data_IF_524146683768
#
_entry.id   IF_524146683768
#
_cell.length_a   1.000
_cell.length_b   1.000
_cell.length_c   1.000
_cell.angle_alpha   90.00
_cell.angle_beta   90.00
_cell.angle_gamma   90.00
#
_symmetry.space_group_name_H-M   'P 1'
#
loop_
_entity.id
_entity.type
_entity.pdbx_description
1 polymer ?
#
# COMPACT_ATOMS: atom_id res chain seq x y z
N UNK A 1 -16.63 3.15 20.20
CA UNK A 1 -17.06 3.54 19.02
C UNK A 1 -17.56 2.13 18.45
N UNK A 2 -18.77 1.87 17.49
CA UNK A 2 -18.70 0.26 16.60
C UNK A 2 -18.56 1.31 15.02
N UNK A 3 -17.24 0.53 14.75
CA UNK A 3 -16.43 0.42 13.43
C UNK A 3 -16.50 -0.26 12.70
N UNK A 4 -16.96 0.24 11.72
CA UNK A 4 -17.31 -1.29 10.31
C UNK A 4 -16.29 -0.72 8.89
N UNK A 5 -15.35 -2.02 8.47
CA UNK A 5 -14.62 -1.70 7.33
C UNK A 5 -15.24 -2.50 6.52
N UNK A 6 -15.03 -2.06 5.21
CA UNK A 6 -16.06 -2.81 4.13
C UNK A 6 -14.79 -2.88 3.39
N UNK A 7 -14.38 -4.01 2.44
CA UNK A 7 -13.53 -3.94 1.57
C UNK A 7 -13.72 -5.42 0.36
N UNK A 8 -12.72 -5.40 -0.77
CA UNK A 8 -12.86 -6.07 -1.83
C UNK A 8 -13.05 -8.04 -1.29
N UNK A 9 -11.34 -7.83 -0.46
CA UNK A 9 -11.17 -9.63 0.12
C UNK A 9 -9.75 -8.66 1.24
N UNK A 10 -9.71 -9.83 1.70
CA UNK A 10 -8.03 -9.78 2.80
C UNK A 10 -6.79 -10.31 2.54
N UNK A 11 -6.63 -10.43 0.86
CA UNK A 11 -5.54 -11.31 0.43
C UNK A 11 -4.52 -10.09 0.48
N UNK A 12 -3.56 -10.63 0.35
CA UNK A 12 -1.90 -10.42 -0.02
C UNK A 12 -2.10 -9.12 -0.51
N UNK A 13 -2.47 -7.87 -0.29
CA UNK A 13 -2.40 -6.41 -0.92
C UNK A 13 -2.26 -5.65 0.21
N UNK A 14 -1.44 -3.65 -0.16
CA UNK A 14 -1.22 -3.32 0.35
C UNK A 14 -2.46 -2.82 1.04
N UNK A 15 -3.97 -2.29 0.58
CA UNK A 15 -4.73 -1.79 1.47
C UNK A 15 -5.41 -2.84 2.41
N UNK A 16 -5.57 -3.82 2.06
CA UNK A 16 -5.74 -5.00 2.80
C UNK A 16 -4.93 -4.72 3.92
N UNK A 17 -3.75 -5.08 3.80
CA UNK A 17 -2.50 -5.11 5.16
C UNK A 17 -3.19 -3.81 6.03
N UNK A 18 -3.80 -2.86 5.37
CA UNK A 18 -3.61 -1.02 6.48
C UNK A 18 -5.09 -1.55 6.95
N UNK A 19 -6.05 -2.17 6.16
CA UNK A 19 -7.14 -2.73 7.20
C UNK A 19 -6.81 -3.81 8.35
N UNK A 20 -6.38 -4.32 8.03
CA UNK A 20 -5.87 -5.16 8.82
C UNK A 20 -5.17 -4.87 10.37
N UNK A 21 -4.13 -4.52 9.71
CA UNK A 21 -3.40 -3.45 10.70
C UNK A 21 -4.30 -2.08 11.67
N UNK A 22 -5.30 -1.40 11.00
CA UNK A 22 -6.20 -0.94 11.56
C UNK A 22 -6.97 -1.72 12.45
N UNK A 23 -7.53 -2.55 12.47
CA UNK A 23 -8.85 -3.19 12.48
C UNK A 23 -8.08 -4.16 13.98
N UNK A 24 -6.70 -4.57 13.70
CA UNK A 24 -6.17 -5.02 14.85
C UNK A 24 -5.84 -4.30 16.03
N UNK A 25 -5.41 -2.86 15.85
CA UNK A 25 -5.64 -1.50 17.06
C UNK A 25 -6.44 -1.19 17.42
N UNK A 26 -7.52 -0.89 16.52
CA UNK A 26 -8.86 -0.19 17.19
C UNK A 26 -9.59 -0.99 17.58
N UNK A 27 -9.47 -2.86 17.47
CA UNK A 27 -10.05 -3.39 18.52
C UNK A 27 -9.77 -3.37 19.89
N UNK A 28 -8.60 -2.79 20.44
CA UNK A 28 -8.21 -2.75 21.63
C UNK A 28 -9.29 -2.14 22.67
N UNK A 29 -9.88 -1.09 21.58
CA UNK A 29 -10.90 -0.11 22.61
C UNK A 29 -12.23 0.86 21.89
N UNK A 30 -12.44 -0.76 21.19
CA UNK A 30 -13.84 -0.11 20.17
C UNK A 30 -14.43 -1.76 19.63
N UNK A 31 -15.57 -1.50 19.10
CA UNK A 31 -16.09 -2.79 18.48
C UNK A 31 -16.29 -2.48 17.15
N UNK A 32 -15.19 -3.61 16.39
CA UNK A 32 -14.80 -3.19 15.07
C UNK A 32 -15.23 -4.93 14.62
N UNK A 33 -15.76 -4.46 13.24
CA UNK A 33 -16.31 -5.64 12.07
C UNK A 33 -16.13 -5.30 10.60
N UNK A 34 -15.48 -5.98 10.03
CA UNK A 34 -15.08 -6.33 9.01
C UNK A 34 -16.08 -7.02 7.84
N UNK A 35 -16.25 -6.38 7.07
CA UNK A 35 -17.15 -6.76 6.12
C UNK A 35 -16.08 -6.94 4.62
N UNK A 36 -16.07 -8.12 3.65
CA UNK A 36 -15.75 -8.53 2.68
C UNK A 36 -16.56 -8.95 1.39
N UNK A 37 -16.41 -8.17 0.56
CA UNK A 37 -17.29 -9.06 -0.74
C UNK A 37 -17.11 -10.16 -1.27
N UNK A 38 -16.08 -10.70 -1.14
CA UNK A 38 -15.62 -12.18 -1.59
C UNK A 38 -15.39 -12.77 -0.27
N UNK A 39 -15.38 -14.08 0.12
CA UNK A 39 -14.85 -15.25 0.86
C UNK A 39 -13.90 -16.02 0.76
N UNK A 40 -13.06 -15.25 -0.10
CA UNK A 40 -11.12 -15.27 -0.11
C UNK A 40 -10.69 -15.66 1.06
N UNK A 41 -9.04 -16.61 1.46
CA UNK A 41 -8.41 -16.81 2.34
C UNK A 41 -8.17 -15.43 3.10
N UNK A 42 -8.40 -14.80 3.91
CA UNK A 42 -7.66 -14.05 4.60
C UNK A 42 -6.30 -14.51 4.65
N UNK A 43 -5.43 -13.86 4.24
CA UNK A 43 -3.85 -14.04 4.50
C UNK A 43 -3.06 -13.07 5.60
N UNK A 44 -4.57 -12.28 6.32
CA UNK A 44 -3.55 -11.59 7.80
C UNK A 44 -3.73 -12.29 8.90
N UNK A 45 -3.36 -12.02 10.29
CA UNK A 45 -3.85 -12.38 10.90
C UNK A 45 -4.75 -10.95 11.87
N UNK A 46 -6.02 -11.84 11.94
CA UNK A 46 -6.78 -10.64 12.64
C UNK A 46 -7.18 -11.14 14.06
N UNK A 47 -7.58 -9.99 14.74
CA UNK A 47 -7.40 -10.78 16.60
C UNK A 47 -8.69 -11.40 16.55
N UNK A 48 -9.11 -12.15 17.21
CA UNK A 48 -9.93 -12.66 17.39
C UNK A 48 -11.88 -12.10 17.71
N UNK A 49 -11.44 -10.86 18.06
CA UNK A 49 -12.73 -10.03 18.97
C UNK A 49 -13.06 -8.90 17.50
N UNK A 50 -12.07 -9.41 16.44
CA UNK A 50 -12.57 -9.01 15.20
C UNK A 50 -13.45 -9.45 14.56
N UNK A 51 -15.55 -8.61 14.32
CA UNK A 51 -16.57 -9.84 13.95
C UNK A 51 -16.15 -9.31 11.93
N UNK A 52 -16.15 -10.60 11.83
CA UNK A 52 -15.70 -10.86 10.03
C UNK A 52 -17.39 -11.68 9.33
N UNK A 53 -17.55 -10.48 8.38
CA UNK A 53 -18.83 -10.84 7.61
C UNK A 53 -18.23 -11.17 5.92
N UNK A 54 -19.22 -11.78 5.07
CA UNK A 54 -18.74 -11.69 3.89
C UNK A 54 -20.01 -11.24 3.03
N UNK A 55 -20.33 -11.25 2.02
CA UNK A 55 -21.26 -11.02 0.92
C UNK A 55 -21.66 -11.55 0.40
N UNK A 56 -20.78 -12.61 -0.17
CA UNK A 56 -20.40 -13.96 -1.10
C UNK A 56 -21.11 -14.95 -0.38
N UNK A 57 -22.43 -15.63 -1.03
CA UNK A 57 -22.82 -16.79 -1.94
C UNK A 57 -23.72 -16.93 -2.53
N UNK A 58 -23.44 -16.32 -3.88
CA UNK A 58 -24.67 -17.33 -4.64
C UNK A 58 -24.02 -17.66 -5.47
N UNK A 59 -23.83 -19.13 -5.44
CA UNK A 59 -23.55 -20.14 -6.56
C UNK A 59 -25.03 -20.36 -7.13
N UNK A 60 -24.80 -19.45 -8.30
CA UNK A 60 -25.60 -19.97 -9.90
C UNK A 60 -26.06 -18.71 -10.25
N UNK A 61 -26.02 -16.94 -9.95
CA UNK A 61 -26.22 -16.16 -10.69
C UNK A 61 -25.16 -15.49 -11.06
N UNK A 62 -25.11 -15.88 -12.71
CA UNK A 62 -23.36 -15.55 -13.77
C UNK A 62 -23.81 -13.98 -14.08
N UNK A 63 -24.99 -13.67 -13.79
CA UNK A 63 -25.21 -12.12 -14.58
C UNK A 63 -24.76 -11.36 -13.35
N UNK A 64 -23.32 -10.38 -13.94
CA UNK A 64 -23.25 -8.90 -13.16
C UNK A 64 -24.15 -8.09 -12.92
N UNK A 65 -24.96 -8.07 -13.04
CA UNK A 65 -26.00 -6.50 -12.85
C UNK A 65 -27.08 -7.24 -11.56
N UNK A 66 -26.95 -8.42 -11.46
CA UNK A 66 -28.23 -9.39 -10.78
C UNK A 66 -27.29 -9.05 -9.47
N UNK A 67 -25.96 -9.70 -9.72
CA UNK A 67 -25.14 -9.98 -8.73
C UNK A 67 -24.46 -8.90 -7.80
N UNK A 68 -25.11 -7.05 -7.93
CA UNK A 68 -24.47 -6.51 -8.20
C UNK A 68 -25.48 -6.09 -6.98
N UNK A 69 -26.76 -6.06 -7.21
CA UNK A 69 -28.07 -5.53 -6.56
C UNK A 69 -28.09 -6.64 -5.36
N UNK A 70 -27.83 -8.11 -5.22
CA UNK A 70 -27.80 -8.36 -4.08
C UNK A 70 -26.70 -7.97 -3.30
N UNK A 71 -25.83 -7.84 -3.71
CA UNK A 71 -24.57 -7.66 -2.79
C UNK A 71 -24.84 -5.84 -2.04
N UNK A 72 -25.76 -5.16 -3.20
CA UNK A 72 -26.14 -4.10 -2.33
C UNK A 72 -27.40 -4.13 -1.44
N UNK A 73 -28.16 -5.28 -1.57
CA UNK A 73 -29.52 -5.56 -0.60
C UNK A 73 -28.66 -5.97 0.71
N UNK A 74 -27.65 -7.13 0.45
CA UNK A 74 -26.94 -7.86 1.44
C UNK A 74 -26.51 -6.57 2.27
N UNK A 75 -25.48 -5.71 2.20
CA UNK A 75 -24.53 -4.93 2.83
C UNK A 75 -25.61 -4.07 3.45
N UNK A 76 -26.72 -3.59 3.00
CA UNK A 76 -27.75 -2.45 3.00
C UNK A 76 -27.76 -3.06 4.80
N UNK A 77 -28.27 -4.87 4.31
CA UNK A 77 -29.02 -5.66 5.61
C UNK A 77 -28.09 -5.21 6.83
N UNK A 78 -26.97 -5.59 6.62
CA UNK A 78 -25.96 -5.80 7.45
C UNK A 78 -25.36 -4.02 8.02
N UNK A 79 -25.44 -3.52 7.41
CA UNK A 79 -25.37 -2.17 7.88
C UNK A 79 -26.26 -1.37 8.80
N UNK A 80 -27.97 -2.01 9.02
CA UNK A 80 -28.75 -2.08 9.43
C UNK A 80 -28.92 -2.49 10.79
N UNK A 81 -28.37 -4.52 10.42
CA UNK A 81 -28.42 -4.93 11.49
C UNK A 81 -27.06 -4.81 12.58
N UNK A 82 -26.22 -4.40 12.00
CA UNK A 82 -24.46 -3.66 12.75
C UNK A 82 -24.83 -2.56 13.20
N UNK A 83 -25.80 -1.98 13.01
CA UNK A 83 -25.90 -0.25 13.27
C UNK A 83 -24.84 0.37 13.47
N UNK A 84 -23.77 0.51 12.99
CA UNK A 84 -22.30 1.25 13.02
C UNK A 84 -22.24 2.73 13.56
N UNK A 85 -21.32 3.02 14.23
CA UNK A 85 -21.36 4.24 14.38
C UNK A 85 -20.60 5.57 13.15
N UNK A 86 -19.59 4.30 12.40
CA UNK A 86 -18.85 4.88 11.24
C UNK A 86 -18.84 3.56 10.28
N UNK A 87 -18.78 3.97 8.70
CA UNK A 87 -18.20 2.98 7.62
C UNK A 87 -17.05 3.28 7.10
N UNK A 88 -15.80 2.62 6.55
CA UNK A 88 -14.72 3.15 6.35
C UNK A 88 -14.71 2.12 4.87
N UNK A 89 -14.90 2.47 4.02
CA UNK A 89 -14.50 2.35 1.97
C UNK A 89 -13.50 1.96 1.83
N UNK A 90 -12.95 0.85 1.42
CA UNK A 90 -11.38 0.83 0.98
C UNK A 90 -11.34 0.54 -0.43
N UNK A 91 -11.02 1.26 -1.35
CA UNK A 91 -10.46 0.66 -2.81
C UNK A 91 -11.87 1.07 -3.47
N UNK A 92 -11.98 1.58 -4.53
CA UNK A 92 -12.74 2.27 -5.43
C UNK A 92 -14.27 1.03 -5.98
N UNK A 93 -14.32 0.43 -6.02
CA UNK A 93 -15.31 -0.72 -6.06
C UNK A 93 -16.46 -1.40 -5.08
N UNK A 94 -15.31 -1.60 -3.62
CA UNK A 94 -16.10 -1.36 -2.42
C UNK A 94 -16.92 -0.28 -2.25
N UNK A 95 -15.93 0.58 -2.30
CA UNK A 95 -16.38 2.74 -2.43
C UNK A 95 -18.00 2.73 -3.20
N UNK A 96 -17.56 2.32 -4.04
CA UNK A 96 -18.91 2.77 -4.77
C UNK A 96 -20.13 2.10 -4.50
N UNK A 97 -20.44 1.52 -3.80
CA UNK A 97 -21.28 0.33 -3.49
C UNK A 97 -21.86 1.04 -2.26
N UNK A 98 -21.03 1.28 -1.36
CA UNK A 98 -21.66 1.59 0.14
C UNK A 98 -21.78 3.78 -0.56
N UNK A 99 -21.39 4.08 -1.37
CA UNK A 99 -21.99 5.66 -1.98
C UNK A 99 -23.15 5.71 -2.41
N UNK A 100 -23.49 4.38 -3.21
CA UNK A 100 -25.17 4.22 -3.52
C UNK A 100 -26.04 3.80 -3.13
N UNK A 101 -25.60 3.32 -1.58
CA UNK A 101 -26.55 3.14 -0.15
C UNK A 101 -26.87 4.12 0.44
N UNK A 102 -25.69 5.05 0.59
CA UNK A 102 -25.67 6.14 1.25
C UNK A 102 -26.78 7.44 1.62
N UNK A 103 -27.50 7.61 0.30
CA UNK A 103 -29.37 7.84 0.56
C UNK A 103 -30.33 6.81 1.55
N UNK A 104 -29.67 5.94 1.70
CA UNK A 104 -30.36 4.74 2.33
C UNK A 104 -29.83 4.64 3.88
N UNK A 105 -28.85 4.68 3.98
CA UNK A 105 -28.31 4.67 5.59
C UNK A 105 -28.05 6.18 6.06
N UNK A 106 -28.28 6.63 7.58
CA UNK A 106 -27.92 7.25 7.71
C UNK A 106 -26.47 7.61 8.61
N UNK A 107 -25.39 6.37 8.59
CA UNK A 107 -24.35 6.15 9.03
C UNK A 107 -23.03 6.96 8.10
N UNK A 108 -22.33 7.62 8.84
CA UNK A 108 -21.51 8.23 8.08
C UNK A 108 -19.79 7.54 7.22
N UNK A 109 -19.73 7.79 5.99
CA UNK A 109 -19.32 7.19 5.37
C UNK A 109 -17.62 7.48 4.98
N UNK A 110 -16.40 7.50 5.52
CA UNK A 110 -15.42 7.57 4.68
C UNK A 110 -14.91 6.98 3.98
N UNK A 111 -14.50 7.40 2.80
CA UNK A 111 -13.80 6.64 1.49
C UNK A 111 -11.86 6.51 1.93
N UNK A 112 -11.20 5.75 1.47
CA UNK A 112 -10.08 6.00 1.78
C UNK A 112 -9.30 5.07 0.26
N UNK A 113 -8.60 6.06 -0.56
CA UNK A 113 -8.15 5.43 -2.08
C UNK A 113 -7.00 5.27 -1.84
N UNK A 114 -6.18 4.13 -2.36
CA UNK A 114 -4.68 3.72 -1.88
C UNK A 114 -3.90 3.30 -3.25
N UNK A 115 -4.34 4.46 -4.05
CA UNK A 115 -3.62 3.66 -5.55
C UNK A 115 -3.81 5.36 -6.13
N UNK A 116 -2.88 5.12 -7.37
CA UNK A 116 -2.71 6.56 -8.29
C UNK A 116 -3.98 6.94 -9.05
N UNK A 117 -4.63 7.97 -8.18
CA UNK A 117 -6.24 8.15 -8.95
C UNK A 117 -6.01 8.54 -10.25
N UNK A 118 -4.87 9.35 -10.86
CA UNK A 118 -4.61 9.36 -12.69
C UNK A 118 -5.07 8.02 -13.05
N UNK A 119 -4.22 6.19 -12.59
CA UNK A 119 -4.57 5.42 -13.32
C UNK A 119 -5.91 4.83 -12.90
N UNK A 120 -6.33 4.96 -11.51
CA UNK A 120 -7.53 4.01 -11.35
C UNK A 120 -8.69 4.82 -12.17
N UNK A 121 -8.85 5.95 -12.26
CA UNK A 121 -9.85 6.87 -12.80
C UNK A 121 -9.82 7.24 -14.37
N UNK A 122 -8.71 6.58 -14.96
CA UNK A 122 -8.31 7.04 -16.19
C UNK A 122 -9.15 6.81 -17.63
N UNK A 123 -10.12 5.98 -17.62
CA UNK A 123 -11.33 5.91 -18.25
C UNK A 123 -11.98 6.59 -17.94
N UNK A 124 -12.92 7.53 -19.21
CA UNK A 124 -14.06 8.72 -18.83
C UNK A 124 -14.98 7.86 -18.07
N UNK A 125 -15.36 6.54 -17.98
CA UNK A 125 -16.65 5.82 -16.93
C UNK A 125 -16.13 6.30 -15.98
N UNK A 126 -14.98 5.10 -15.60
CA UNK A 126 -14.51 5.68 -14.25
C UNK A 126 -14.68 6.98 -13.82
N UNK A 127 -14.37 7.67 -14.54
CA UNK A 127 -14.26 9.15 -13.59
C UNK A 127 -15.46 9.47 -13.51
N UNK A 128 -16.67 9.53 -14.53
CA UNK A 128 -17.86 9.63 -14.43
C UNK A 128 -18.48 9.26 -12.81
N UNK A 129 -18.33 7.93 -12.94
CA UNK A 129 -18.99 7.42 -11.92
C UNK A 129 -17.96 8.01 -10.54
N UNK A 130 -17.05 8.04 -10.23
CA UNK A 130 -16.30 8.66 -9.09
C UNK A 130 -16.83 10.29 -9.02
N UNK A 131 -16.84 10.64 -9.88
CA UNK A 131 -16.84 12.28 -9.83
C UNK A 131 -19.04 12.34 -9.34
N UNK A 132 -19.60 11.78 -9.99
CA UNK A 132 -20.65 11.37 -9.13
C UNK A 132 -21.24 11.01 -7.51
N UNK A 133 -20.95 9.84 -7.33
CA UNK A 133 -20.81 8.86 -6.19
C UNK A 133 -19.95 9.88 -5.21
N UNK A 134 -18.73 10.09 -5.38
CA UNK A 134 -17.77 10.61 -4.46
C UNK A 134 -18.56 12.01 -3.98
N UNK A 135 -19.38 12.59 -4.56
CA UNK A 135 -20.22 13.94 -3.93
C UNK A 135 -20.83 13.45 -2.34
N UNK A 136 -21.15 12.29 -2.35
CA UNK A 136 -22.07 11.57 -1.33
C UNK A 136 -21.21 10.83 0.08
N UNK A 137 -20.04 10.81 -0.40
CA UNK A 137 -19.12 10.32 1.17
C UNK A 137 -19.24 11.71 2.09
N UNK A 138 -19.17 11.51 2.99
CA UNK A 138 -18.60 12.37 4.57
C UNK A 138 -17.47 12.90 4.79
N UNK A 139 -16.21 12.12 4.35
CA UNK A 139 -15.13 12.13 4.52
C UNK A 139 -14.44 11.32 3.97
N UNK A 140 -13.06 12.09 3.09
CA UNK A 140 -11.98 11.47 2.31
C UNK A 140 -10.50 10.74 3.35
N UNK A 141 -10.09 10.04 3.07
CA UNK A 141 -8.66 9.33 4.00
C UNK A 141 -7.59 8.99 2.56
N UNK A 142 -6.53 10.33 1.99
CA UNK A 142 -5.66 9.85 0.91
C UNK A 142 -4.73 9.61 1.76
N UNK A 143 -3.07 9.06 1.06
CA UNK A 143 -2.16 8.81 1.30
C UNK A 143 -1.05 9.43 0.90
N UNK A 144 -1.47 10.73 -0.05
CA UNK A 144 -0.30 11.18 -0.03
C UNK A 144 -0.90 12.89 -0.41
N UNK A 145 -0.49 13.80 -0.43
CA UNK A 145 -0.65 15.06 -1.21
C UNK A 145 -1.36 15.18 -2.50
N UNK A 146 -0.66 14.69 -3.28
CA UNK A 146 -0.81 14.51 -4.67
C UNK A 146 -1.78 13.65 -5.36
N UNK A 147 -2.30 12.41 -4.37
CA UNK A 147 -3.22 11.92 -4.93
C UNK A 147 -4.49 12.61 -4.16
N UNK A 148 -4.58 13.27 -2.78
CA UNK A 148 -5.37 14.44 -2.51
C UNK A 148 -6.02 15.57 -4.13
N UNK A 149 -4.52 16.22 -4.52
CA UNK A 149 -4.85 17.07 -5.02
C UNK A 149 -5.05 16.72 -6.48
N UNK A 150 -5.52 15.58 -7.18
CA UNK A 150 -6.44 15.12 -8.10
C UNK A 150 -7.76 15.07 -8.08
N UNK A 151 -8.08 15.41 -6.89
CA UNK A 151 -9.73 15.66 -7.08
C UNK A 151 -10.18 17.25 -6.37
N UNK A 152 -11.56 17.73 -6.68
CA UNK A 152 -11.76 18.77 -6.67
C UNK A 152 -11.93 19.47 -5.50
N UNK A 153 -11.74 20.50 -5.19
CA UNK A 153 -12.15 21.43 -3.73
C UNK A 153 -12.85 21.07 -2.79
N UNK A 154 -14.26 20.59 -3.10
CA UNK A 154 -15.11 19.98 -2.07
C UNK A 154 -14.66 18.65 -1.71
N UNK A 155 -14.12 18.01 -2.48
CA UNK A 155 -13.57 16.42 -1.89
C UNK A 155 -12.63 16.70 -0.99
N UNK A 156 -11.24 17.87 -1.17
CA UNK A 156 -10.30 18.08 -0.65
C UNK A 156 -10.83 18.30 0.39
N UNK A 157 -11.57 19.45 0.71
CA UNK A 157 -12.25 19.76 2.08
C UNK A 157 -12.77 19.19 3.13
N UNK A 158 -13.60 18.04 2.47
CA UNK A 158 -13.62 16.61 3.36
C UNK A 158 -12.97 15.83 3.56
N UNK A 159 -11.57 15.83 3.31
CA UNK A 159 -10.46 14.92 3.10
C UNK A 159 -8.63 15.37 4.26
N UNK A 160 -8.55 14.33 4.76
CA UNK A 160 -7.00 14.33 5.02
C UNK A 160 -6.03 13.39 4.81
N UNK A 161 -4.93 13.65 4.67
CA UNK A 161 -3.89 12.82 4.29
C UNK A 161 -3.19 12.17 4.97
N UNK A 162 -3.59 10.22 4.73
CA UNK A 162 -2.70 10.04 6.56
C UNK A 162 -2.26 8.98 5.74
N UNK A 163 -1.25 8.81 5.66
CA UNK A 163 -0.11 7.52 5.34
C UNK A 163 -0.11 6.46 6.15
N UNK A 164 0.42 4.76 5.01
CA UNK A 164 0.23 3.96 5.73
C UNK A 164 1.05 3.66 7.36
N UNK A 165 0.32 2.93 8.32
CA UNK A 165 1.27 2.68 9.50
C UNK A 165 2.42 1.34 9.25
N UNK A 166 3.45 1.75 9.46
CA UNK A 166 4.41 0.60 9.74
C UNK A 166 4.35 -0.25 10.65
N UNK A 167 4.45 -1.08 10.52
CA UNK A 167 4.20 -2.76 11.31
C UNK A 167 5.68 -2.81 12.88
N UNK A 168 5.10 -2.79 13.97
CA UNK A 168 6.11 -2.63 15.08
C UNK A 168 7.47 -3.61 15.05
N UNK A 169 6.90 -4.61 14.21
CA UNK A 169 8.08 -5.69 14.01
C UNK A 169 9.37 -5.19 13.05
N UNK A 170 9.00 -4.11 11.93
CA UNK A 170 10.47 -3.71 11.13
C UNK A 170 10.68 -2.50 12.25
N UNK A 171 9.89 -1.79 13.01
CA UNK A 171 10.70 -0.73 13.53
C UNK A 171 11.80 -1.18 15.02
N UNK A 172 11.59 -2.77 14.84
CA UNK A 172 12.18 -3.66 16.35
C UNK A 172 13.37 -4.07 15.62
N UNK A 173 13.50 -4.78 14.21
CA UNK A 173 14.17 -4.83 13.78
C UNK A 173 15.46 -4.47 13.43
N UNK A 174 16.93 -4.50 13.93
CA UNK A 174 17.83 -3.85 13.52
C UNK A 174 19.12 -4.30 12.69
N UNK A 175 19.23 -3.52 11.56
CA UNK A 175 19.75 -3.60 10.43
C UNK A 175 21.37 -3.74 10.37
N UNK A 176 21.74 -4.71 10.26
CA UNK A 176 23.23 -5.20 10.16
C UNK A 176 23.92 -5.34 8.74
N UNK A 177 23.37 -4.81 7.71
CA UNK A 177 23.92 -5.95 6.29
C UNK A 177 24.82 -4.63 5.73
N UNK A 178 26.08 -4.33 6.40
CA UNK A 178 26.65 -3.30 5.57
C UNK A 178 27.57 -3.63 4.90
N UNK A 179 28.06 -4.93 5.44
CA UNK A 179 28.84 -6.49 4.89
C UNK A 179 28.49 -6.55 3.62
N UNK A 180 27.14 -6.75 3.80
CA UNK A 180 26.66 -7.56 2.58
C UNK A 180 26.77 -7.16 0.94
N UNK A 181 26.34 -8.20 -0.13
CA UNK A 181 26.31 -7.83 -1.44
C UNK A 181 25.21 -8.01 -2.19
N UNK A 182 24.61 -8.34 -1.20
CA UNK A 182 23.04 -8.66 -1.76
C UNK A 182 22.01 -7.26 -1.78
N UNK A 183 21.46 -6.86 -3.11
CA UNK A 183 20.17 -6.14 -2.73
C UNK A 183 19.28 -6.61 -3.23
N UNK A 184 17.88 -6.02 -2.72
CA UNK A 184 16.55 -6.58 -2.02
C UNK A 184 15.49 -5.63 -3.19
N UNK A 185 14.55 -6.15 -3.72
CA UNK A 185 12.90 -5.73 -4.30
C UNK A 185 11.79 -6.51 -3.41
N UNK A 186 10.73 -5.85 -3.13
CA UNK A 186 9.71 -6.77 -2.80
C UNK A 186 8.53 -6.21 -3.56
N UNK A 187 7.77 -7.00 -4.03
CA UNK A 187 6.80 -6.36 -4.46
C UNK A 187 5.83 -7.61 -5.62
N UNK A 188 4.99 -7.08 -6.08
CA UNK A 188 4.08 -7.54 -6.98
C UNK A 188 4.85 -8.14 -8.17
N UNK A 189 5.34 -8.99 -8.85
CA UNK A 189 5.74 -9.08 -10.21
C UNK A 189 4.98 -8.72 -11.77
N UNK A 190 4.51 -7.27 -11.89
CA UNK A 190 3.69 -6.81 -12.80
C UNK A 190 4.30 -5.29 -13.46
N UNK A 191 3.66 -5.04 -14.14
CA UNK A 191 4.05 -3.50 -14.68
C UNK A 191 4.13 -2.67 -14.19
N UNK A 192 3.19 -2.57 -13.09
CA UNK A 192 3.63 -1.52 -12.18
C UNK A 192 4.79 -0.98 -11.41
N UNK A 193 5.25 -2.05 -10.93
CA UNK A 193 6.77 -2.71 -10.20
C UNK A 193 8.36 -2.55 -11.14
N UNK A 194 7.66 -2.50 -12.18
CA UNK A 194 9.11 -1.87 -13.36
C UNK A 194 10.12 -3.03 -13.17
N UNK A 195 10.54 -4.19 -12.76
CA UNK A 195 11.40 -4.95 -12.29
C UNK A 195 12.31 -5.27 -13.61
N UNK A 196 12.02 -5.16 -14.63
CA UNK A 196 12.79 -4.96 -16.04
C UNK A 196 13.30 -3.61 -16.03
N UNK A 197 13.18 -2.69 -15.58
CA UNK A 197 14.20 -1.38 -15.29
C UNK A 197 15.25 -2.04 -14.47
N UNK A 198 15.05 -2.37 -13.27
CA UNK A 198 16.06 -2.83 -12.16
C UNK A 198 16.48 -3.56 -13.00
N UNK A 199 16.34 -4.94 -13.32
CA UNK A 199 17.20 -5.89 -13.82
C UNK A 199 18.38 -5.36 -14.78
N UNK A 200 17.78 -4.47 -15.55
CA UNK A 200 18.42 -3.80 -16.33
C UNK A 200 19.59 -2.63 -15.84
N UNK A 201 19.12 -1.88 -15.03
CA UNK A 201 20.48 -0.98 -14.41
C UNK A 201 21.26 -1.90 -13.40
N UNK A 202 20.39 -3.31 -12.83
CA UNK A 202 21.77 -4.27 -12.42
C UNK A 202 22.75 -4.96 -13.17
N UNK A 203 22.12 -5.33 -14.29
CA UNK A 203 22.89 -5.71 -15.38
C UNK A 203 24.42 -5.10 -15.47
N UNK A 204 24.34 -3.39 -15.33
CA UNK A 204 25.19 -2.44 -15.70
C UNK A 204 26.30 -2.36 -14.36
N UNK A 205 25.48 -2.93 -13.33
CA UNK A 205 26.09 -2.67 -12.21
C UNK A 205 26.71 -3.89 -11.95
N UNK A 206 26.82 -5.23 -12.10
CA UNK A 206 27.31 -6.34 -12.39
C UNK A 206 28.60 -6.54 -13.01
N UNK A 207 28.50 -5.54 -14.15
CA UNK A 207 29.87 -5.63 -15.10
C UNK A 207 30.94 -4.64 -14.27
N UNK A 208 31.02 -3.94 -13.26
CA UNK A 208 31.72 -3.47 -12.42
C UNK A 208 31.88 -4.19 -10.99
N UNK A 209 30.43 -4.67 -10.42
CA UNK A 209 30.55 -5.35 -9.18
C UNK A 209 30.09 -6.88 -9.50
N UNK A 210 30.57 -7.85 -10.06
CA UNK A 210 30.37 -8.89 -10.36
C UNK A 210 29.71 -9.83 -9.27
N UNK A 211 30.62 -9.75 -8.18
CA UNK A 211 30.15 -10.52 -7.08
C UNK A 211 29.01 -9.90 -5.93
N UNK A 212 28.10 -8.68 -6.57
CA UNK A 212 26.95 -8.45 -6.00
C UNK A 212 25.71 -9.02 -6.76
N UNK A 213 24.45 -9.46 -5.73
CA UNK A 213 23.13 -10.24 -6.23
C UNK A 213 22.21 -9.45 -6.18
N UNK A 214 21.09 -9.27 -6.93
CA UNK A 214 19.82 -8.59 -6.91
C UNK A 214 18.46 -9.98 -6.52
N UNK A 215 17.98 -10.01 -5.42
CA UNK A 215 17.12 -10.43 -5.07
C UNK A 215 15.49 -10.32 -5.06
N UNK A 216 14.60 -10.24 -5.78
CA UNK A 216 13.54 -10.28 -6.03
C UNK A 216 12.18 -10.95 -5.49
N UNK A 217 11.71 -10.26 -4.77
CA UNK A 217 10.50 -11.35 -3.46
C UNK A 217 9.04 -10.64 -4.08
N UNK A 218 8.65 -11.57 -4.39
CA UNK A 218 7.17 -11.34 -4.67
C UNK A 218 6.82 -12.45 -6.54
N UNK A 219 5.45 -12.53 -6.35
CA UNK A 219 5.15 -13.26 -7.18
C UNK A 219 3.73 -12.29 -8.42
N UNK A 220 3.75 -12.52 -9.54
CA UNK A 220 3.01 -12.07 -10.56
C UNK A 220 2.60 -12.21 -11.93
N UNK A 221 2.21 -11.78 -12.47
CA UNK A 221 2.28 -12.30 -14.07
C UNK A 221 3.10 -11.93 -15.12
N UNK A 222 4.04 -11.25 -14.58
CA UNK A 222 5.47 -11.35 -15.38
C UNK A 222 6.53 -12.25 -15.21
N UNK A 223 6.09 -12.81 -14.08
CA UNK A 223 7.72 -13.95 -13.39
C UNK A 223 7.58 -14.81 -14.71
N UNK A 224 7.42 -15.28 -15.45
CA UNK A 224 7.90 -16.09 -16.74
C UNK A 224 8.74 -15.32 -17.39
N UNK A 225 8.04 -14.13 -17.57
CA UNK A 225 8.60 -13.06 -18.51
C UNK A 225 10.29 -12.51 -17.85
N UNK A 226 10.19 -11.86 -16.44
CA UNK A 226 11.51 -12.01 -15.92
C UNK A 226 12.56 -13.22 -15.92
N UNK A 227 12.16 -14.15 -15.87
CA UNK A 227 12.72 -15.35 -15.61
C UNK A 227 13.42 -15.56 -16.97
N UNK A 228 12.52 -15.69 -18.41
CA UNK A 228 13.27 -15.66 -19.50
C UNK A 228 14.40 -14.44 -19.77
N UNK A 229 14.06 -13.37 -19.15
CA UNK A 229 15.00 -12.10 -19.49
C UNK A 229 16.29 -12.16 -18.56
N UNK A 230 16.24 -12.81 -17.48
CA UNK A 230 16.74 -12.95 -16.95
C UNK A 230 18.29 -14.09 -17.58
N UNK A 231 17.66 -15.11 -18.26
CA UNK A 231 18.27 -16.56 -18.82
C UNK A 231 18.57 -15.69 -19.88
N UNK A 232 18.31 -14.94 -20.85
CA UNK A 232 18.76 -14.77 -22.06
C UNK A 232 20.02 -13.75 -21.82
N UNK A 233 19.91 -12.76 -20.74
CA UNK A 233 20.65 -11.84 -20.60
C UNK A 233 22.03 -12.85 -20.19
N UNK A 234 21.77 -13.62 -19.66
CA UNK A 234 22.86 -14.36 -18.83
C UNK A 234 23.16 -14.23 -17.00
N UNK A 235 21.99 -13.97 -16.76
CA UNK A 235 21.97 -12.78 -15.29
C UNK A 235 21.87 -13.45 -13.98
N UNK A 236 21.78 -15.19 -14.26
CA UNK A 236 21.44 -16.19 -13.11
C UNK A 236 22.26 -16.55 -12.26
N UNK A 237 23.16 -15.83 -12.13
CA UNK A 237 24.49 -15.96 -11.19
C UNK A 237 24.30 -14.63 -9.72
N UNK A 238 23.61 -13.89 -10.82
CA UNK A 238 23.73 -12.37 -10.15
C UNK A 238 22.04 -11.78 -9.76
N UNK A 239 20.97 -12.71 -10.22
CA UNK A 239 19.68 -11.96 -10.06
C UNK A 239 18.85 -13.33 -9.96
N UNK A 240 17.84 -13.04 -8.97
CA UNK A 240 17.29 -14.06 -8.39
C UNK A 240 15.83 -13.55 -8.25
N UNK A 241 14.80 -14.42 -8.94
CA UNK A 241 13.37 -14.36 -8.19
C UNK A 241 13.04 -15.47 -7.42
N UNK A 242 12.86 -14.76 -5.86
CA UNK A 242 12.76 -15.12 -4.48
C UNK A 242 11.62 -15.73 -4.53
N UNK A 243 10.71 -15.58 -4.78
CA UNK A 243 8.45 -15.90 -4.40
C UNK A 243 7.83 -15.09 -3.42
N UNK A 244 7.25 -15.33 -3.20
CA UNK A 244 6.72 -14.82 -1.59
C UNK A 244 7.36 -15.32 -0.70
N UNK A 245 7.69 -14.56 0.59
CA UNK A 245 8.27 -14.77 2.09
C UNK A 245 7.54 -14.08 2.48
N UNK A 246 6.93 -14.63 4.35
CA UNK A 246 6.67 -14.22 4.81
C UNK A 246 7.47 -13.23 6.34
N UNK A 247 8.84 -13.77 6.35
CA UNK A 247 9.40 -13.32 7.56
C UNK A 247 10.41 -12.66 6.67
N UNK A 248 9.43 -11.25 5.97
CA UNK A 248 10.43 -10.44 5.36
C UNK A 248 11.34 -9.17 5.89
N UNK A 249 11.09 -9.13 7.67
CA UNK A 249 11.89 -7.55 7.95
C UNK A 249 13.13 -8.90 8.58
N UNK A 250 13.22 -10.05 8.61
CA UNK A 250 14.80 -10.77 8.86
C UNK A 250 15.72 -11.28 7.46
N UNK A 251 14.54 -10.58 6.18
CA UNK A 251 15.13 -10.91 5.16
C UNK A 251 16.10 -9.73 5.35
N UNK A 252 15.48 -8.36 5.25
CA UNK A 252 15.44 -7.27 4.89
C UNK A 252 17.03 -6.84 6.02
N UNK A 253 16.72 -7.02 7.20
CA UNK A 253 17.97 -6.94 8.13
C UNK A 253 19.74 -6.96 7.65
N UNK A 254 20.32 -7.76 6.42
CA UNK A 254 21.24 -8.04 6.50
C UNK A 254 21.61 -8.12 5.00
N UNK A 255 20.74 -6.93 4.02
CA UNK A 255 20.81 -6.73 2.78
C UNK A 255 21.80 -5.70 2.94
N UNK A 256 22.49 -5.21 1.27
CA UNK A 256 23.11 -4.09 1.37
C UNK A 256 22.32 -2.84 0.76
N UNK A 257 21.05 -3.22 0.45
CA UNK A 257 20.32 -2.05 0.13
C UNK A 257 18.85 -2.64 -0.81
N UNK A 258 17.88 -1.63 -0.25
CA UNK A 258 16.52 -1.63 -0.81
C UNK A 258 16.23 -1.37 -2.04
N UNK A 259 15.86 -1.46 -3.16
CA UNK A 259 15.52 -0.53 -4.40
C UNK A 259 14.12 -0.76 -4.92
N UNK A 260 13.24 0.17 -4.63
CA UNK A 260 11.84 0.36 -5.14
C UNK A 260 12.15 1.19 -6.62
N UNK A 261 11.75 0.26 -7.89
CA UNK A 261 11.47 1.16 -9.20
C UNK A 261 10.43 1.25 -9.97
N UNK A 262 9.78 1.15 -9.33
CA UNK A 262 8.04 1.59 -9.71
C UNK A 262 7.69 2.90 -10.89
N UNK A 263 6.73 2.44 -11.58
CA UNK A 263 6.26 3.16 -12.56
C UNK A 263 5.50 4.63 -11.50
N UNK A 264 4.64 4.06 -10.82
CA UNK A 264 3.82 4.69 -9.78
C UNK A 264 3.40 3.87 -8.40
N UNK A 265 2.96 4.89 -7.58
CA UNK A 265 2.33 4.22 -6.10
C UNK A 265 1.78 5.24 -6.10
N UNK A 266 1.11 4.77 -4.63
CA UNK A 266 0.05 5.36 -3.38
C UNK A 266 1.67 5.61 -2.20
N UNK A 267 1.05 4.88 -1.35
CA UNK A 267 2.43 4.60 -0.48
C UNK A 267 3.28 3.58 -0.31
N UNK A 268 3.94 3.24 -1.06
CA UNK A 268 4.63 2.08 -0.70
C UNK A 268 5.22 1.16 0.39
N UNK A 269 4.27 0.16 0.85
CA UNK A 269 4.51 -0.88 2.48
C UNK A 269 5.99 -1.22 1.83
N UNK A 270 6.43 -1.92 1.35
CA UNK A 270 7.67 -2.46 1.45
C UNK A 270 8.82 -1.57 1.13
N UNK A 271 9.11 -0.03 0.61
CA UNK A 271 9.92 1.13 1.31
C UNK A 271 9.83 1.39 2.72
N UNK A 272 8.38 1.83 3.52
CA UNK A 272 8.30 2.31 4.39
C UNK A 272 9.29 0.83 5.36
N UNK A 273 8.98 -0.58 4.86
CA UNK A 273 9.31 -1.48 6.06
C UNK A 273 10.69 -1.46 5.66
N UNK A 274 11.34 -1.48 4.75
CA UNK A 274 12.60 -1.60 4.79
C UNK A 274 13.35 0.08 5.51
N UNK A 275 12.56 1.33 5.21
CA UNK A 275 13.18 2.14 5.70
C UNK A 275 13.08 2.52 7.02
N UNK A 276 12.13 1.59 7.80
CA UNK A 276 11.92 1.44 9.22
C UNK A 276 12.67 0.11 9.55
N UNK A 277 13.19 -0.45 8.66
CA UNK A 277 14.31 -1.61 9.56
C UNK A 277 15.55 -0.68 9.65
N UNK A 278 15.97 0.17 8.63
CA UNK A 278 16.75 0.69 8.42
C UNK A 278 18.34 0.48 7.41
N UNK A 279 17.29 -0.03 6.40
CA UNK A 279 18.10 -0.58 5.19
C UNK A 279 18.26 0.45 4.47
N UNK A 280 19.10 0.72 3.57
CA UNK A 280 19.58 1.84 2.52
C UNK A 280 19.10 1.57 1.77
N UNK A 281 17.42 2.88 1.20
CA UNK A 281 16.71 2.27 0.38
C UNK A 281 16.70 3.52 -1.07
N UNK A 282 16.77 2.55 -2.57
CA UNK A 282 17.00 3.40 -3.30
C UNK A 282 15.29 3.45 -3.67
N UNK A 283 14.69 4.46 -4.00
CA UNK A 283 13.14 4.98 -4.90
C UNK A 283 13.28 5.93 -6.28
N UNK A 284 12.25 5.25 -7.61
CA UNK A 284 11.83 5.67 -7.97
C UNK A 284 10.91 6.62 -7.88
N UNK A 285 11.79 8.03 -8.17
CA UNK A 285 10.34 9.16 -8.00
C UNK A 285 9.17 9.33 -8.41
N UNK A 286 8.15 8.35 -8.25
CA UNK A 286 7.00 8.09 -9.05
C UNK A 286 5.81 8.81 -8.46
N UNK A 287 4.81 8.83 -9.70
CA UNK A 287 3.44 9.56 -9.50
C UNK A 287 2.99 8.07 -8.31
N UNK A 288 2.30 9.10 -7.99
CA UNK A 288 1.25 9.44 -6.94
C UNK A 288 1.85 10.32 -6.02
N UNK A 289 3.34 10.54 -5.98
CA UNK A 289 4.15 11.01 -4.71
C UNK A 289 5.02 10.63 -3.34
N UNK A 290 3.93 9.38 -3.25
CA UNK A 290 4.22 8.26 -1.82
C UNK A 290 6.09 7.70 -1.71
N UNK A 291 6.62 8.12 -2.77
CA UNK A 291 8.42 7.78 -2.61
C UNK A 291 8.96 9.61 -2.18
N UNK A 292 8.76 10.10 -2.31
CA UNK A 292 8.55 11.63 -2.46
C UNK A 292 8.51 11.86 -0.97
N UNK A 293 7.08 11.68 -0.43
CA UNK A 293 6.92 12.18 1.24
C UNK A 293 7.62 11.26 1.93
N UNK A 294 8.18 10.06 1.46
CA UNK A 294 8.84 9.14 2.71
C UNK A 294 10.73 9.08 2.42
N UNK A 295 10.84 10.03 1.18
CA UNK A 295 12.61 10.39 1.02
C UNK A 295 12.77 11.69 1.00
N UNK A 296 13.33 12.23 1.81
CA UNK A 296 13.30 13.60 1.66
C UNK A 296 14.72 14.26 1.17
N UNK A 297 14.73 14.66 0.15
CA UNK A 297 15.68 15.22 -0.31
C UNK A 297 17.61 14.55 -0.45
N UNK A 298 17.67 12.86 -0.63
CA UNK A 298 18.53 12.25 -0.44
C UNK A 298 19.17 12.15 1.04
N UNK A 299 18.65 12.57 1.94
CA UNK A 299 18.88 12.63 3.11
C UNK A 299 18.48 10.91 4.36
N UNK A 300 17.13 10.42 3.92
CA UNK A 300 17.35 8.90 4.43
C UNK A 300 16.69 8.26 3.78
N UNK A 301 17.13 8.55 2.33
CA UNK A 301 17.13 7.45 0.66
C UNK A 301 17.68 8.26 0.05
N UNK A 302 17.69 7.22 -1.31
CA UNK A 302 18.17 7.74 -2.77
C UNK A 302 16.95 8.06 -3.80
N UNK A 303 16.61 9.02 -3.96
CA UNK A 303 15.05 9.46 -4.64
C UNK A 303 16.11 9.39 -6.01
N UNK A 304 15.45 8.63 -7.40
CA UNK A 304 15.92 8.51 -9.00
C UNK A 304 14.91 9.45 -9.35
N UNK A 305 15.03 10.01 -10.91
CA UNK A 305 14.20 10.09 -11.85
C UNK A 305 13.18 8.71 -12.12
N UNK A 306 12.00 8.83 -12.57
CA UNK A 306 11.22 8.16 -12.92
C UNK A 306 11.92 7.38 -13.92
N UNK A 307 11.99 5.98 -13.88
CA UNK A 307 12.37 5.38 -15.81
C UNK A 307 13.41 5.63 -16.18
N UNK A 308 14.49 6.27 -15.26
CA UNK A 308 16.15 6.62 -15.55
C UNK A 308 16.65 5.45 -15.37
N UNK A 309 16.98 4.70 -16.32
CA UNK A 309 18.01 3.42 -15.72
C UNK A 309 19.88 3.85 -15.26
N UNK A 310 19.81 5.24 -16.11
CA UNK A 310 21.64 5.58 -15.89
C UNK A 310 21.79 6.16 -14.07
N UNK A 311 20.81 6.89 -13.92
CA UNK A 311 20.80 7.50 -12.81
C UNK A 311 19.99 6.45 -11.29
N UNK A 312 19.63 5.13 -11.46
CA UNK A 312 19.59 3.71 -11.06
C UNK A 312 20.88 3.21 -10.39
N UNK A 313 21.22 2.85 -11.88
CA UNK A 313 22.61 2.36 -12.01
C UNK A 313 23.46 2.86 -11.10
N UNK A 314 23.73 4.66 -11.05
CA UNK A 314 24.54 5.20 -10.46
C UNK A 314 24.45 5.00 -8.76
N UNK A 315 23.16 4.96 -8.79
CA UNK A 315 22.74 5.48 -7.29
C UNK A 315 22.91 3.82 -6.30
N UNK A 316 22.93 2.55 -7.41
CA UNK A 316 23.24 1.50 -6.75
C UNK A 316 24.71 1.30 -6.68
N UNK A 317 25.63 2.06 -7.37
CA UNK A 317 26.68 2.20 -7.56
C UNK A 317 27.47 2.88 -6.17
N UNK A 318 26.63 4.02 -6.09
CA UNK A 318 27.13 4.62 -5.00
C UNK A 318 26.52 3.90 -3.31
N UNK A 319 25.63 3.53 -3.16
CA UNK A 319 25.41 2.61 -2.16
C UNK A 319 26.53 1.47 -1.85
N UNK A 320 27.18 0.72 -3.07
CA UNK A 320 28.54 -0.21 -3.31
C UNK A 320 29.31 0.69 -2.54
N UNK A 321 30.37 1.73 -3.18
CA UNK A 321 31.24 2.58 -2.63
C UNK A 321 31.49 3.17 -1.56
N UNK A 322 30.51 3.54 -1.24
CA UNK A 322 30.26 4.55 -0.04
C UNK A 322 28.99 3.90 1.07
N UNK A 323 29.71 3.74 2.29
CA UNK A 323 29.43 3.00 3.40
C UNK A 323 29.00 3.80 4.33
N UNK A 324 29.93 5.29 4.35
CA UNK A 324 28.98 6.52 5.32
C UNK A 324 27.60 6.45 4.98
N UNK A 325 27.93 6.99 3.79
CA UNK A 325 26.29 7.36 3.19
C UNK A 325 25.30 6.33 3.51
N UNK A 326 25.73 5.08 3.15
CA UNK A 326 24.76 3.79 3.86
C UNK A 326 24.25 3.93 5.23
N UNK A 327 25.42 4.34 6.11
CA UNK A 327 24.75 4.59 7.62
C UNK A 327 24.53 5.79 7.84
N UNK A 328 24.50 6.61 6.92
CA UNK A 328 23.61 7.68 7.02
C UNK A 328 22.29 7.84 7.12
N UNK A 329 22.12 7.43 5.58
CA UNK A 329 20.63 6.96 5.15
C UNK A 329 20.02 6.19 6.04
N UNK A 330 20.59 5.14 6.64
CA UNK A 330 19.93 3.78 7.53
C UNK A 330 19.45 4.02 8.82
N UNK A 331 20.41 5.30 9.41
CA UNK A 331 20.28 6.25 10.55
C UNK A 331 18.68 6.85 10.21
N UNK A 332 18.98 7.95 9.70
CA UNK A 332 17.82 8.85 9.14
C UNK A 332 16.41 8.31 8.49
N UNK A 333 16.56 7.19 7.71
CA UNK A 333 15.46 6.50 7.41
C UNK A 333 14.55 6.06 8.98
N UNK A 334 15.47 5.42 9.59
CA UNK A 334 14.36 4.93 10.61
C UNK A 334 14.26 5.86 11.64
N UNK A 335 14.75 6.91 12.05
CA UNK A 335 14.35 7.89 12.72
C UNK A 335 12.80 8.65 11.90
N UNK A 336 12.58 8.74 10.55
CA UNK A 336 11.57 9.22 9.70
C UNK A 336 10.56 8.26 10.10
N UNK A 337 10.48 7.07 10.01
CA UNK A 337 9.34 6.14 10.28
C UNK A 337 9.18 5.31 11.29
N UNK A 338 9.66 6.32 12.64
CA UNK A 338 8.91 6.59 14.08
C UNK A 338 7.78 7.35 13.95
N UNK A 339 7.63 7.92 12.56
CA UNK A 339 6.79 9.03 12.77
C UNK A 339 5.24 8.31 12.07
N UNK A 340 5.41 7.10 11.17
CA UNK A 340 4.51 6.41 10.87
C UNK A 340 4.58 4.69 11.59
N UNK A 341 4.66 4.64 12.71
CA UNK A 341 4.22 3.64 13.69
C UNK A 341 2.76 3.57 13.38
N UNK A 342 2.54 2.27 14.49
CA UNK A 342 0.71 2.46 14.41
C UNK A 342 0.37 2.61 14.65
N UNK A 343 0.78 3.38 16.29
CA UNK A 343 -0.66 4.04 17.19
C UNK A 343 -0.41 5.62 17.10
N UNK A 344 0.62 6.01 16.45
CA UNK A 344 0.24 7.16 15.63
C UNK A 344 -0.91 7.52 14.78
N UNK A 345 -0.30 6.53 13.83
CA UNK A 345 -1.30 6.52 12.34
C UNK A 345 -2.87 6.04 12.96
N UNK A 346 -2.94 5.17 13.65
CA UNK A 346 -4.28 4.60 14.36
C UNK A 346 -5.38 5.89 15.02
N UNK A 347 -3.94 6.92 15.55
CA UNK A 347 -4.79 7.81 16.10
C UNK A 347 -5.24 8.99 15.41
N UNK A 348 -4.08 9.20 13.92
CA UNK A 348 -4.72 9.79 13.27
C UNK A 348 -6.02 9.99 12.36
N UNK A 349 -6.51 8.07 12.11
CA UNK A 349 -7.51 7.73 11.48
C UNK A 349 -8.77 8.11 12.49
N UNK A 350 -8.72 7.52 14.03
CA UNK A 350 -9.74 7.69 14.76
C UNK A 350 -10.06 9.19 14.98
N UNK A 351 -9.03 9.91 15.30
CA UNK A 351 -9.51 11.10 15.59
C UNK A 351 -10.28 11.92 14.22
N UNK A 352 -9.95 11.68 12.66
CA UNK A 352 -10.82 12.03 11.61
C UNK A 352 -12.15 11.38 11.77
N UNK A 353 -12.20 9.81 11.91
CA UNK A 353 -13.39 9.51 12.40
C UNK A 353 -14.21 10.13 13.27
N UNK A 354 -13.62 10.74 14.34
CA UNK A 354 -14.58 11.39 15.62
C UNK A 354 -15.03 12.42 15.06
N UNK A 355 -14.18 13.59 14.17
CA UNK A 355 -14.90 14.65 13.57
C UNK A 355 -15.34 14.54 12.59
N UNK A 356 -15.40 13.38 11.18
CA UNK A 356 -16.59 13.04 10.47
C UNK A 356 -17.95 12.70 11.35
N UNK A 357 -17.97 11.75 12.55
CA UNK A 357 -19.13 11.21 13.08
C UNK A 357 -19.94 13.04 14.19
N UNK A 358 -18.91 13.78 14.39
CA UNK A 358 -20.05 15.17 14.81
C UNK A 358 -20.20 16.04 14.11
N UNK A 359 -19.79 16.05 12.62
CA UNK A 359 -20.09 16.95 11.94
C UNK A 359 -21.46 16.43 11.45
N UNK A 360 -21.81 15.19 10.76
CA UNK A 360 -23.04 15.00 10.82
C UNK A 360 -24.40 15.03 11.77
N UNK A 361 -23.84 15.25 13.13
CA UNK A 361 -24.67 15.23 14.36
C UNK A 361 -25.35 16.52 14.65
N UNK A 362 -24.32 17.77 13.46
CA UNK A 362 -24.56 19.19 13.69
C UNK A 362 -25.40 19.70 12.47
N UNK A 363 -25.36 18.64 11.38
CA UNK A 363 -26.06 19.32 10.09
C UNK A 363 -27.54 18.58 10.09
#
# INVERSE_FOLDING_TARGET
MKILFYIGNLRKGGAERVVATLSNKLVEKNEVIIITTTDEKIEYSLNKSIKLFNLKNFDGNKNPLVKNIIYLKRLKDYIKDIDPDIILGFLPEPSYRLLLLKPFIKTPVIISDRNDPKIEYASLKSRTIMKFLYKRADGFVFQTDEARDYFCKKIQDKSIVIANPVDDRFLKTKYVGYKSTEFINVGRLNEQKNQILLIESFKDVIKKYPNYKLLIYGEGSLKNELSMYIKDNKLNNNVKLCGNVDDIDNILKDKKGFILSSKYEGMPNALMEAMAVGLPCISTNCPCGGPKELIDGNKNGLLVENNNKEELTSSICRLIEDNNICRQLSKNARDKMQEYNCDKIVNKWFDFMKEVCNNEKNN
#
